data_IF_856421681370
#
_entry.id   IF_856421681370
#
_cell.length_a   1.000
_cell.length_b   1.000
_cell.length_c   1.000
_cell.angle_alpha   90.00
_cell.angle_beta   90.00
_cell.angle_gamma   90.00
#
_symmetry.space_group_name_H-M   'P 1'
#
loop_
_entity.id
_entity.type
_entity.pdbx_description
1 polymer ?
#
# COMPACT_ATOMS: atom_id res chain seq x y z
N UNK A 1 -7.50 5.42 6.67
CA UNK A 1 -7.54 5.15 5.77
C UNK A 1 -5.86 4.87 5.58
N UNK A 2 -4.99 4.12 4.68
CA UNK A 2 -3.46 3.62 4.18
C UNK A 2 -3.51 4.04 3.19
N UNK A 3 -2.47 5.41 3.25
CA UNK A 3 -1.61 5.60 1.85
C UNK A 3 -0.40 5.90 1.64
N UNK A 4 0.09 4.94 1.22
CA UNK A 4 1.54 4.84 1.55
C UNK A 4 2.28 6.62 0.08
N UNK A 5 3.59 6.92 0.35
CA UNK A 5 3.74 7.65 -0.61
C UNK A 5 4.94 7.16 -1.12
N UNK A 6 5.56 6.10 -1.70
CA UNK A 6 6.84 6.25 -2.21
C UNK A 6 7.86 7.41 -3.14
N UNK A 7 7.47 8.20 -2.67
CA UNK A 7 8.67 9.71 -3.84
C UNK A 7 10.02 9.40 -2.73
N UNK A 8 10.80 9.82 -4.01
CA UNK A 8 12.47 10.03 -3.51
C UNK A 8 13.26 8.53 -3.50
N UNK A 9 14.02 9.03 -1.85
CA UNK A 9 14.77 8.24 -1.71
C UNK A 9 14.16 6.75 -1.23
N UNK A 10 12.96 6.83 -0.82
CA UNK A 10 12.40 5.70 0.45
C UNK A 10 12.26 4.80 -0.32
N UNK A 11 12.81 3.48 -0.01
CA UNK A 11 12.62 2.40 -0.80
C UNK A 11 12.03 1.31 0.25
N UNK A 12 11.88 1.39 1.38
CA UNK A 12 11.09 0.64 2.52
C UNK A 12 10.61 1.81 3.62
N UNK A 13 9.31 1.13 4.02
CA UNK A 13 9.50 1.85 5.37
C UNK A 13 8.31 0.60 6.67
N UNK A 14 8.45 0.95 7.28
CA UNK A 14 7.69 0.48 8.38
C UNK A 14 7.09 1.20 9.25
N UNK A 15 5.79 1.16 9.84
CA UNK A 15 5.00 1.94 10.36
C UNK A 15 3.57 1.32 11.36
N UNK A 16 3.88 1.49 13.03
CA UNK A 16 2.19 1.17 13.74
C UNK A 16 1.71 2.46 14.33
N UNK A 17 0.63 2.11 14.48
CA UNK A 17 -0.01 3.14 14.95
C UNK A 17 -1.19 2.25 16.09
N UNK A 18 -1.04 2.33 17.22
CA UNK A 18 -1.98 2.20 18.38
C UNK A 18 -3.07 3.22 18.57
N UNK A 19 -4.16 2.35 18.21
CA UNK A 19 -5.70 2.89 18.50
C UNK A 19 -6.51 2.15 19.24
N UNK A 20 -7.79 3.19 19.75
CA UNK A 20 -8.35 1.92 20.74
C UNK A 20 -8.88 0.68 20.54
N UNK A 21 -8.72 0.67 19.31
CA UNK A 21 -9.45 -0.32 18.11
C UNK A 21 -8.29 -1.65 18.57
N UNK A 22 -6.65 -1.79 18.49
CA UNK A 22 -5.77 -2.03 18.81
C UNK A 22 -4.55 -1.71 17.59
N UNK A 23 -3.84 -2.19 17.32
CA UNK A 23 -2.86 -1.77 16.54
C UNK A 23 -2.88 -1.97 15.49
N UNK A 24 -2.48 -0.98 14.58
CA UNK A 24 -2.70 -1.10 12.78
C UNK A 24 -1.03 -1.08 12.47
N UNK A 25 -0.59 -2.17 11.46
CA UNK A 25 0.82 -2.20 11.30
C UNK A 25 0.83 -1.86 9.78
N UNK A 26 1.82 -0.93 8.99
CA UNK A 26 2.04 -0.82 7.99
C UNK A 26 3.44 -1.23 7.51
N UNK A 27 3.35 -1.73 6.26
CA UNK A 27 4.97 -2.15 6.22
C UNK A 27 5.23 -2.22 4.28
N UNK A 28 5.73 -1.61 3.95
CA UNK A 28 6.29 -1.51 2.15
C UNK A 28 7.56 -0.94 1.86
N UNK A 29 7.76 -1.65 0.62
CA UNK A 29 8.84 -2.12 0.38
C UNK A 29 9.01 -1.39 -1.52
N UNK A 30 9.76 -0.83 -2.16
CA UNK A 30 10.00 -0.73 -3.46
C UNK A 30 11.38 -1.61 -3.55
N UNK A 31 11.30 -2.12 -5.32
CA UNK A 31 12.57 -3.11 -5.69
C UNK A 31 12.72 -1.70 -6.54
N UNK A 32 14.14 -2.19 -6.68
CA UNK A 32 15.09 -1.43 -7.90
C UNK A 32 14.34 -1.42 -9.56
N UNK A 33 13.66 -2.37 -9.79
CA UNK A 33 12.87 -2.85 -11.11
C UNK A 33 11.84 -1.78 -10.49
N UNK A 34 11.18 -1.28 -10.00
CA UNK A 34 9.90 -0.59 -9.70
C UNK A 34 8.80 -1.48 -9.12
N UNK A 35 8.99 -2.45 -8.31
CA UNK A 35 8.27 -3.70 -7.96
C UNK A 35 7.43 -2.72 -6.32
N UNK A 36 6.39 -2.41 -6.26
CA UNK A 36 5.86 -2.31 -4.90
C UNK A 36 5.07 -3.30 -4.02
N UNK A 37 5.48 -3.48 -2.96
CA UNK A 37 4.86 -4.80 -2.20
C UNK A 37 4.31 -3.35 -1.14
N UNK A 38 3.22 -3.86 -0.39
CA UNK A 38 2.75 -3.45 0.68
C UNK A 38 1.91 -4.35 1.64
N UNK A 39 2.20 -4.52 2.93
CA UNK A 39 1.58 -4.77 3.81
C UNK A 39 1.14 -4.32 4.90
N UNK A 40 -0.49 -4.88 5.12
CA UNK A 40 -1.27 -3.76 6.03
C UNK A 40 -1.70 -4.49 6.96
N UNK A 41 -1.54 -4.25 8.68
CA UNK A 41 -2.32 -5.04 9.01
C UNK A 41 -3.67 -3.90 10.57
N UNK A 42 -5.04 -4.61 9.49
CA UNK A 42 -6.21 -4.17 9.96
C UNK A 42 -6.36 -4.62 11.35
N UNK A 43 -6.96 -3.85 12.10
CA UNK A 43 -7.22 -4.60 13.81
C UNK A 43 -8.79 -4.71 13.55
N UNK A 44 -8.69 -5.53 14.60
CA UNK A 44 -10.54 -6.42 14.93
C UNK A 44 -11.47 -5.20 14.95
N UNK A 45 -12.74 -5.38 14.36
CA UNK A 45 -14.21 -4.27 14.45
C UNK A 45 -13.85 -3.09 13.81
N UNK A 46 -12.69 -3.43 12.55
CA UNK A 46 -12.20 -2.35 11.94
C UNK A 46 -12.22 -2.20 10.65
N UNK A 47 -12.08 -1.47 9.40
CA UNK A 47 -12.40 -1.27 8.25
C UNK A 47 -11.33 -0.16 8.11
N UNK A 48 -10.43 -0.43 6.48
CA UNK A 48 -9.53 0.71 5.81
C UNK A 48 -10.19 0.78 4.92
N UNK A 49 -9.56 1.82 3.57
CA UNK A 49 -9.11 2.38 2.77
C UNK A 49 -7.83 1.66 2.62
N UNK A 50 -7.44 1.39 1.39
CA UNK A 50 -5.87 1.13 1.39
C UNK A 50 -5.92 1.79 -0.42
N UNK A 51 -5.04 2.37 -0.39
CA UNK A 51 -4.56 2.85 -1.46
C UNK A 51 -2.80 2.78 -1.84
N UNK A 52 -2.74 2.11 -3.16
CA UNK A 52 -1.89 1.58 -3.71
C UNK A 52 -1.35 2.45 -4.33
N UNK A 53 -0.06 2.62 -4.78
CA UNK A 53 0.36 3.76 -5.97
C UNK A 53 0.93 2.70 -6.99
N UNK A 54 0.95 3.49 -8.18
CA UNK A 54 1.07 2.33 -8.97
C UNK A 54 0.00 1.72 -9.95
N UNK A 55 0.51 1.28 -10.91
CA UNK A 55 -0.35 0.69 -11.86
C UNK A 55 -0.43 -1.29 -11.25
N UNK A 56 -1.23 -2.12 -12.24
CA UNK A 56 -2.07 -2.97 -12.16
C UNK A 56 -1.41 -3.74 -10.50
N UNK A 57 -2.55 -2.54 -9.47
CA UNK A 57 -2.26 -3.11 -8.23
C UNK A 57 -3.25 -4.31 -8.09
N UNK A 58 -2.43 -5.45 -7.78
CA UNK A 58 -3.27 -6.69 -7.11
C UNK A 58 -3.38 -7.05 -5.50
N UNK A 59 -4.32 -7.67 -5.11
CA UNK A 59 -4.47 -8.22 -3.78
C UNK A 59 -3.86 -9.72 -3.85
N UNK A 60 -3.85 -9.90 -2.56
CA UNK A 60 -3.66 -11.42 -2.15
C UNK A 60 -4.72 -12.17 -2.16
N UNK A 61 -6.02 -11.41 -1.64
CA UNK A 61 -7.56 -11.90 -1.65
C UNK A 61 -8.12 -11.36 -3.18
N UNK A 62 -9.64 -11.80 -3.36
CA UNK A 62 -10.12 -11.50 -4.69
C UNK A 62 -11.39 -10.48 -3.72
N UNK A 63 -10.63 -8.93 -4.13
CA UNK A 63 -11.34 -7.69 -3.95
C UNK A 63 -11.69 -6.96 -5.00
N UNK A 64 -12.41 -5.97 -4.59
CA UNK A 64 -13.05 -4.76 -5.39
C UNK A 64 -11.50 -4.04 -5.54
N UNK A 65 -11.11 -3.61 -6.87
CA UNK A 65 -10.41 -2.43 -7.05
C UNK A 65 -11.01 -0.86 -7.39
N UNK A 66 -10.88 0.10 -7.01
CA UNK A 66 -11.65 1.05 -7.72
C UNK A 66 -10.34 2.31 -8.16
N UNK A 67 -10.20 2.53 -9.12
CA UNK A 67 -8.93 3.92 -9.91
C UNK A 67 -9.61 4.62 -10.06
N UNK A 68 -8.28 5.41 -9.78
CA UNK A 68 -8.33 7.08 -9.92
C UNK A 68 -8.28 7.59 -11.45
N UNK A 69 -8.23 8.57 -11.69
CA UNK A 69 -9.09 9.01 -13.07
C UNK A 69 -7.43 9.37 -14.24
N UNK A 70 -6.45 9.12 -13.10
CA UNK A 70 -5.01 9.10 -13.99
C UNK A 70 -4.56 7.58 -13.44
N UNK A 71 -5.21 6.63 -13.52
CA UNK A 71 -4.75 5.05 -12.95
C UNK A 71 -3.50 4.98 -12.50
N UNK A 72 -3.07 5.83 -11.48
CA UNK A 72 -1.70 6.02 -10.68
C UNK A 72 -2.19 5.57 -8.95
N UNK A 73 -3.10 4.98 -9.08
CA UNK A 73 -3.35 4.74 -7.57
C UNK A 73 -4.53 4.08 -7.90
N UNK A 74 -4.76 3.00 -7.27
CA UNK A 74 -5.67 1.96 -6.95
C UNK A 74 -6.25 1.68 -5.48
N UNK A 75 -7.66 2.00 -5.30
CA UNK A 75 -7.62 2.10 -3.91
C UNK A 75 -9.08 0.09 -3.50
N UNK A 76 -8.92 -0.46 -2.43
CA UNK A 76 -9.34 -1.31 -1.99
C UNK A 76 -9.78 -1.37 -0.95
N UNK A 77 -11.23 -1.82 -0.49
CA UNK A 77 -11.72 -1.35 0.76
C UNK A 77 -11.79 -3.17 1.30
N UNK A 78 -10.99 -2.72 2.78
CA UNK A 78 -10.74 -4.01 3.06
C UNK A 78 -11.13 -4.00 4.90
N UNK A 79 -11.83 -5.04 5.36
CA UNK A 79 -12.10 -5.29 6.85
C UNK A 79 -10.70 -5.47 7.44
N UNK A 80 -10.90 -6.01 9.11
CA UNK A 80 -9.68 -6.31 9.94
C UNK A 80 -9.31 -7.52 8.96
N UNK A 81 -7.75 -7.60 9.75
CA UNK A 81 -7.04 -8.89 8.82
C UNK A 81 -5.53 -8.18 8.38
N UNK A 82 -5.01 -9.47 7.74
CA UNK A 82 -3.76 -9.00 7.58
C UNK A 82 -3.42 -9.13 5.72
N UNK A 83 -3.30 -7.86 4.93
CA UNK A 83 -3.78 -7.75 3.72
C UNK A 83 -2.19 -7.51 2.76
N UNK A 84 -2.03 -8.35 1.73
CA UNK A 84 -0.72 -8.13 0.25
C UNK A 84 -1.63 -7.44 -0.63
N UNK A 85 -0.86 -6.16 -0.75
CA UNK A 85 -0.77 -5.57 -2.22
C UNK A 85 0.45 -5.60 -3.10
N UNK A 86 0.35 -5.77 -4.02
CA UNK A 86 1.35 -5.36 -4.99
C UNK A 86 1.27 -4.23 -6.12
N UNK A 87 2.10 -3.54 -6.74
CA UNK A 87 1.65 -3.44 -7.78
C UNK A 87 2.96 -2.53 -8.59
N UNK A 88 3.37 -2.15 -9.51
CA UNK A 88 4.44 -1.64 -10.63
C UNK A 88 4.44 0.13 -10.34
N UNK A 89 5.14 0.80 -9.76
CA UNK A 89 5.43 2.10 -9.78
C UNK A 89 5.74 2.46 -11.30
N UNK A 90 4.92 3.41 -11.38
CA UNK A 90 5.58 4.59 -12.82
C UNK A 90 6.85 4.73 -12.89
N UNK A 91 7.83 4.17 -13.11
CA UNK A 91 9.39 4.44 -12.65
C UNK A 91 9.99 5.48 -12.06
N UNK A 92 10.16 5.21 -10.80
CA UNK A 92 11.02 6.60 -9.73
C UNK A 92 12.29 6.74 -10.21
N UNK A 93 12.13 8.37 -10.58
CA UNK A 93 13.85 8.69 -11.13
C UNK A 93 14.60 8.35 -9.87
N UNK A 94 15.45 7.50 -10.30
CA UNK A 94 16.35 6.98 -9.07
C UNK A 94 17.42 8.44 -9.61
N UNK A 95 17.77 9.03 -8.68
CA UNK A 95 18.63 10.08 -8.54
C UNK A 95 20.31 9.20 -8.65
N UNK A 96 21.09 9.39 -9.21
CA UNK A 96 22.27 8.67 -9.22
C UNK A 96 23.10 9.69 -7.72
N UNK A 97 23.75 8.48 -7.33
CA UNK A 97 24.37 8.62 -5.87
C UNK A 97 25.64 10.41 -5.97
#
# INVERSE_FOLDING_TARGET
>A
MIQPHPEGRVTSVQASYDSLYGRHEVHWEVTESGGFQLQVKVPANTTATVHVPGHHAVSDASLTASYTSDRQTVSFQVGSGTWVFTSQLARVPMLPK
#
